data_IF_510616468234
#
_entry.id   IF_510616468234
#
_cell.length_a   1.000
_cell.length_b   1.000
_cell.length_c   1.000
_cell.angle_alpha   90.00
_cell.angle_beta   90.00
_cell.angle_gamma   90.00
#
_symmetry.space_group_name_H-M   'P 1'
#
loop_
_entity.id
_entity.type
_entity.pdbx_description
1 polymer ?
#
# COMPACT_ATOMS: atom_id res chain seq x y z
N UNK A 1 0.72 -3.52 19.68
CA UNK A 1 0.60 -2.26 19.17
C UNK A 1 0.27 -2.35 17.55
N UNK A 2 1.47 -3.51 17.14
CA UNK A 2 1.14 -3.40 15.36
C UNK A 2 -0.28 -3.89 14.85
N UNK A 3 -0.66 -4.78 15.84
CA UNK A 3 -1.34 -6.42 15.51
C UNK A 3 -2.91 -5.90 15.09
N UNK A 4 -3.21 -4.66 15.91
CA UNK A 4 -5.14 -3.59 15.59
C UNK A 4 -4.49 -3.34 14.39
N UNK A 5 -4.11 -3.32 13.59
CA UNK A 5 -4.09 -2.87 12.10
C UNK A 5 -4.87 -3.95 11.07
N UNK A 6 -4.52 -5.49 11.53
CA UNK A 6 -5.11 -6.48 10.66
C UNK A 6 -4.00 -7.16 9.84
N UNK A 7 -4.23 -8.37 9.33
CA UNK A 7 -4.08 -9.01 8.12
C UNK A 7 -3.59 -7.98 7.04
N UNK A 8 -2.18 -7.76 6.41
CA UNK A 8 -2.43 -6.99 5.38
C UNK A 8 -1.46 -7.56 3.94
N UNK A 9 -1.81 -7.25 2.89
CA UNK A 9 -1.09 -7.85 2.11
C UNK A 9 -0.56 -6.79 0.33
N UNK A 10 0.27 -6.32 0.05
CA UNK A 10 0.43 -5.19 -0.62
C UNK A 10 0.38 -6.07 -2.29
N UNK A 11 -0.64 -5.27 -3.09
CA UNK A 11 -0.70 -5.91 -4.49
C UNK A 11 -2.47 -5.24 -4.53
N UNK A 12 -2.50 -5.85 -6.33
CA UNK A 12 -3.36 -5.46 -6.66
C UNK A 12 -4.31 -6.98 -7.13
N UNK A 13 -5.27 -7.16 -6.55
CA UNK A 13 -6.11 -8.42 -7.06
C UNK A 13 -6.52 -8.35 -8.57
N UNK A 14 -6.57 -9.09 -9.84
CA UNK A 14 -7.11 -9.08 -11.23
C UNK A 14 -7.68 -10.45 -11.71
N UNK A 15 -9.09 -10.29 -11.89
CA UNK A 15 -9.21 -11.67 -12.76
C UNK A 15 -9.38 -11.22 -14.10
N UNK A 16 -8.72 -12.45 -15.00
CA UNK A 16 -7.58 -12.56 -16.04
C UNK A 16 -8.63 -13.73 -16.78
N UNK A 17 -8.88 -13.82 -17.83
CA UNK A 17 -9.07 -14.99 -18.47
C UNK A 17 -7.65 -15.79 -19.64
N UNK A 18 -7.51 -17.31 -19.85
CA UNK A 18 -6.59 -17.49 -20.40
C UNK A 18 -6.92 -17.25 -22.04
N UNK A 19 -8.00 -17.56 -21.81
CA UNK A 19 -9.08 -17.04 -23.76
C UNK A 19 -9.52 -15.90 -23.32
N UNK A 20 -8.81 -14.72 -23.40
CA UNK A 20 -9.80 -13.31 -23.50
C UNK A 20 -10.80 -12.84 -24.16
N UNK A 21 -11.09 -13.75 -25.80
CA UNK A 21 -11.76 -14.00 -26.67
C UNK A 21 -12.92 -14.69 -26.70
N UNK A 22 -12.43 -15.50 -25.83
CA UNK A 22 -13.74 -16.66 -25.48
C UNK A 22 -14.16 -16.67 -24.26
N UNK A 23 -13.59 -15.84 -23.23
CA UNK A 23 -13.68 -15.95 -21.82
C UNK A 23 -13.75 -16.72 -21.03
N UNK A 24 -12.66 -17.80 -21.78
CA UNK A 24 -12.53 -19.12 -21.25
C UNK A 24 -10.96 -18.84 -20.13
N UNK A 25 -10.92 -20.65 -19.21
CA UNK A 25 -10.34 -20.41 -18.45
C UNK A 25 -10.17 -19.04 -17.57
N UNK A 26 -10.51 -18.84 -16.72
CA UNK A 26 -10.85 -17.67 -15.69
C UNK A 26 -9.92 -17.91 -14.98
N UNK A 27 -9.20 -16.64 -14.09
CA UNK A 27 -8.14 -16.82 -12.84
C UNK A 27 -7.95 -15.66 -12.46
N UNK A 28 -7.42 -15.95 -11.00
CA UNK A 28 -6.99 -14.98 -10.07
C UNK A 28 -5.65 -14.74 -10.31
N UNK A 29 -5.18 -13.20 -10.25
CA UNK A 29 -3.51 -13.21 -9.97
C UNK A 29 -3.75 -12.02 -9.04
N UNK A 30 -2.86 -12.32 -7.80
CA UNK A 30 -2.34 -10.68 -7.27
C UNK A 30 -0.54 -10.30 -7.70
N UNK A 31 -0.50 -8.63 -8.64
CA UNK A 31 0.45 -8.17 -8.75
C UNK A 31 0.92 -7.25 -7.54
N UNK A 32 2.13 -7.37 -7.35
CA UNK A 32 2.78 -6.49 -6.31
C UNK A 32 3.66 -6.25 -6.59
N UNK A 33 4.88 -5.28 -5.85
CA UNK A 33 6.15 -4.71 -6.40
C UNK A 33 6.85 -4.41 -4.82
N UNK A 34 7.71 -5.43 -4.62
CA UNK A 34 8.58 -5.63 -3.64
C UNK A 34 10.12 -5.42 -3.51
N UNK A 35 10.71 -4.53 -2.84
CA UNK A 35 12.31 -4.18 -3.51
C UNK A 35 12.40 -4.06 -4.64
N UNK A 36 11.63 -3.21 -5.21
CA UNK A 36 12.25 -2.84 -6.53
C UNK A 36 12.10 -4.18 -7.92
N UNK A 37 11.74 -5.11 -7.35
CA UNK A 37 11.05 -6.19 -8.04
C UNK A 37 9.30 -5.97 -7.81
N UNK A 38 9.14 -6.39 -9.45
CA UNK A 38 7.61 -6.45 -9.49
C UNK A 38 7.37 -8.16 -9.30
N UNK A 39 6.43 -8.89 -9.39
CA UNK A 39 5.91 -10.35 -8.58
C UNK A 39 4.41 -10.40 -9.23
N UNK A 40 4.13 -11.45 -9.54
CA UNK A 40 2.55 -11.77 -9.85
C UNK A 40 2.71 -12.89 -9.58
N UNK A 41 1.67 -13.28 -8.87
CA UNK A 41 1.32 -14.76 -8.17
C UNK A 41 -0.12 -15.44 -8.70
N UNK A 42 -0.49 -16.54 -8.99
CA UNK A 42 -1.85 -16.95 -8.80
C UNK A 42 -2.24 -17.52 -7.98
N UNK A 43 -4.03 -17.13 -7.61
CA UNK A 43 -4.47 -16.94 -6.63
C UNK A 43 -6.08 -18.26 -6.89
N UNK A 44 -5.88 -19.09 -5.91
CA UNK A 44 -6.68 -19.97 -5.89
C UNK A 44 -8.45 -19.06 -5.63
N UNK A 45 -9.51 -19.32 -6.29
CA UNK A 45 -10.63 -18.62 -5.84
C UNK A 45 -10.83 -18.42 -3.87
N UNK A 46 -10.92 -19.98 -3.50
CA UNK A 46 -10.97 -19.80 -2.03
C UNK A 46 -10.56 -18.72 -1.11
N UNK A 47 -9.36 -18.40 -1.87
CA UNK A 47 -8.24 -17.24 -0.90
C UNK A 47 -8.99 -15.65 -1.42
N UNK A 48 -9.68 -15.34 -2.63
CA UNK A 48 -9.61 -14.41 -3.38
C UNK A 48 -10.51 -13.23 -1.96
N UNK A 49 -11.42 -13.49 -1.08
CA UNK A 49 -12.14 -12.89 -0.34
C UNK A 49 -11.27 -12.25 0.71
N UNK A 50 -10.18 -12.81 1.21
CA UNK A 50 -9.34 -12.76 2.39
C UNK A 50 -8.18 -11.83 2.10
N UNK A 51 -7.75 -12.53 0.37
CA UNK A 51 -6.96 -11.36 -0.56
C UNK A 51 -7.64 -10.05 -0.50
N UNK A 52 -8.59 -9.76 -0.76
CA UNK A 52 -9.38 -8.48 -1.00
C UNK A 52 -9.56 -7.78 0.65
N UNK A 53 -9.40 -8.39 1.64
CA UNK A 53 -9.50 -7.32 2.64
C UNK A 53 -8.24 -6.82 3.11
N UNK A 54 -7.08 -8.06 3.00
CA UNK A 54 -5.93 -7.80 3.15
C UNK A 54 -4.65 -6.87 2.33
N UNK A 55 -5.44 -6.74 0.77
CA UNK A 55 -5.28 -5.52 -0.40
C UNK A 55 -5.86 -4.19 0.93
N UNK A 56 -7.29 -4.71 1.24
CA UNK A 56 -7.84 -2.97 1.18
C UNK A 56 -6.91 -2.18 3.18
N UNK A 57 -7.11 -3.57 3.49
CA UNK A 57 -5.99 -3.11 4.90
C UNK A 57 -5.15 -2.46 4.57
N UNK A 58 -4.27 -2.69 3.71
CA UNK A 58 -2.64 -2.36 3.14
C UNK A 58 -2.50 -1.08 2.54
N UNK A 59 -3.69 -0.67 1.41
CA UNK A 59 -3.73 0.67 1.28
C UNK A 59 -4.38 1.49 2.34
N UNK A 60 -5.10 0.88 3.05
CA UNK A 60 -5.26 2.16 4.29
C UNK A 60 -4.39 2.80 4.59
N UNK A 61 -3.12 1.27 5.73
CA UNK A 61 -2.02 1.97 6.28
C UNK A 61 -1.35 2.36 5.44
N UNK A 62 -0.81 1.88 4.04
CA UNK A 62 0.25 2.96 3.00
C UNK A 62 -0.80 4.50 2.86
N UNK A 63 -1.52 4.67 3.15
CA UNK A 63 -2.12 5.72 2.89
C UNK A 63 -2.14 6.39 3.79
N UNK A 64 -2.46 6.30 5.64
CA UNK A 64 -1.76 6.53 6.58
C UNK A 64 -0.32 7.22 6.50
N UNK A 65 0.26 6.15 6.34
CA UNK A 65 2.05 6.46 6.95
C UNK A 65 2.31 7.66 5.71
N UNK A 66 1.69 7.48 4.57
CA UNK A 66 2.58 8.40 3.41
C UNK A 66 1.89 9.90 3.86
N UNK A 67 0.87 10.26 4.25
CA UNK A 67 0.12 11.22 5.21
C UNK A 67 1.15 11.87 6.28
N UNK A 68 1.49 11.04 7.16
CA UNK A 68 2.12 11.12 8.16
C UNK A 68 3.35 11.64 7.99
N UNK A 69 3.84 11.34 6.75
CA UNK A 69 5.44 11.38 6.70
C UNK A 69 5.36 12.46 5.43
N UNK A 70 4.41 12.95 4.88
CA UNK A 70 4.04 14.16 4.34
C UNK A 70 4.15 15.64 5.68
N UNK A 71 3.21 15.47 6.47
CA UNK A 71 3.47 16.20 7.97
C UNK A 71 4.08 16.32 8.27
N UNK A 72 5.03 15.20 8.44
CA UNK A 72 6.09 15.23 9.57
C UNK A 72 7.70 15.84 8.37
N UNK A 73 7.33 16.17 7.48
CA UNK A 73 8.04 16.53 6.49
C UNK A 73 8.15 18.15 6.56
N UNK A 74 6.32 18.67 6.25
CA UNK A 74 6.16 20.12 6.43
C UNK A 74 6.48 20.61 7.79
N UNK A 75 6.15 19.99 9.03
CA UNK A 75 6.43 20.32 10.21
C UNK A 75 8.00 20.98 10.36
N UNK A 76 9.07 19.58 9.67
CA UNK A 76 10.18 19.98 9.78
C UNK A 76 10.74 21.08 9.59
N UNK A 77 10.42 21.37 8.12
CA UNK A 77 10.82 22.86 7.36
C UNK A 77 9.97 23.91 8.30
N UNK A 78 8.75 23.53 8.86
CA UNK A 78 8.73 25.19 9.22
C UNK A 78 9.04 25.14 10.52
N UNK A 79 10.02 24.48 11.48
CA UNK A 79 10.53 24.57 12.47
C UNK A 79 11.87 25.08 11.56
N UNK A 80 12.21 24.60 11.06
CA UNK A 80 13.76 25.24 10.23
C UNK A 80 13.60 26.51 9.88
N UNK A 81 12.22 26.72 9.27
CA UNK A 81 12.24 28.56 8.78
C UNK A 81 12.07 29.38 9.73
N UNK A 82 10.89 28.75 10.93
CA UNK A 82 11.23 29.78 12.34
C UNK A 82 12.55 30.04 12.74
N UNK A 83 13.58 28.83 12.80
CA UNK A 83 14.93 28.83 13.57
C UNK A 83 15.85 29.95 12.61
N UNK A 84 15.53 29.54 11.45
CA UNK A 84 16.45 30.87 10.57
C UNK A 84 15.71 32.36 10.56
N UNK A 85 14.61 32.51 11.14
CA UNK A 85 13.63 33.67 11.34
C UNK A 85 14.14 34.53 12.73
N UNK A 86 14.85 33.23 13.81
CA UNK A 86 14.67 33.60 14.91
C UNK A 86 14.37 33.12 16.18
N UNK A 87 13.15 33.06 15.42
CA UNK A 87 11.30 32.97 16.15
C UNK A 87 11.73 31.44 17.44
N UNK A 88 12.40 30.58 17.08
CA UNK A 88 12.73 29.75 17.95
C UNK A 88 14.40 28.85 17.82
N UNK A 89 14.36 28.27 19.38
CA UNK A 89 15.74 27.47 19.31
C UNK A 89 15.63 26.07 18.73
N UNK A 90 15.93 25.23 17.42
CA UNK A 90 16.07 23.88 17.28
C UNK A 90 16.79 23.53 18.53
N UNK A 91 16.02 22.54 18.92
CA UNK A 91 17.80 21.56 20.15
C UNK A 91 17.66 19.79 19.51
#
# INVERSE_FOLDING_TARGET
KLMSIGEMRPGSLTYQYQRPKEKKGGFYQISYTYRMKSKTEYVKAEFVQDLKRQIATFKRFKKLTQQWIDLAIQLSQMKITLAKEGKIKLS
#
